data_IF_874912350308
#
_entry.id   IF_874912350308
#
_cell.length_a   1.000
_cell.length_b   1.000
_cell.length_c   1.000
_cell.angle_alpha   90.00
_cell.angle_beta   90.00
_cell.angle_gamma   90.00
#
_symmetry.space_group_name_H-M   'P 1'
#
loop_
_entity.id
_entity.type
_entity.pdbx_description
1 polymer ?
#
# COMPACT_ATOMS: atom_id res chain seq x y z
N UNK A 1 -47.88 -15.40 10.39
CA UNK A 1 -47.01 -15.42 11.25
C UNK A 1 -46.50 -13.76 11.59
N UNK A 2 -46.63 -14.15 13.31
CA UNK A 2 -46.58 -12.89 13.51
C UNK A 2 -45.30 -11.89 13.34
N UNK A 3 -45.01 -11.14 12.75
CA UNK A 3 -43.76 -10.69 12.35
C UNK A 3 -43.08 -9.97 14.42
N UNK A 4 -42.02 -10.55 14.30
CA UNK A 4 -40.84 -10.70 15.59
C UNK A 4 -41.08 -8.90 15.68
N UNK A 5 -41.26 -8.42 17.05
CA UNK A 5 -40.74 -6.72 17.20
C UNK A 5 -39.74 -6.56 17.50
N UNK A 6 -38.75 -6.19 16.63
CA UNK A 6 -37.74 -5.81 16.57
C UNK A 6 -37.68 -4.42 17.23
N UNK A 7 -36.77 -4.16 18.34
CA UNK A 7 -36.36 -3.11 19.31
C UNK A 7 -35.53 -2.00 18.24
N UNK A 8 -36.03 -1.04 18.39
CA UNK A 8 -35.29 -0.13 17.33
C UNK A 8 -33.98 0.12 18.59
N UNK A 9 -33.21 0.54 17.13
CA UNK A 9 -31.19 1.27 17.82
C UNK A 9 -32.26 2.77 18.08
N UNK A 10 -32.21 3.07 19.26
CA UNK A 10 -32.55 4.67 19.32
C UNK A 10 -31.55 5.30 20.23
N UNK A 11 -30.08 4.71 20.20
CA UNK A 11 -28.82 5.26 21.14
C UNK A 11 -27.37 5.46 19.89
N UNK A 12 -27.07 6.41 20.42
CA UNK A 12 -25.78 6.02 19.37
C UNK A 12 -24.43 5.28 19.99
N UNK A 13 -24.16 4.40 19.09
CA UNK A 13 -23.07 3.47 19.72
C UNK A 13 -22.01 4.03 19.33
N UNK A 14 -20.93 3.93 20.35
CA UNK A 14 -19.14 4.96 20.14
C UNK A 14 -18.54 3.93 19.38
N UNK A 15 -17.95 4.94 18.48
CA UNK A 15 -16.84 3.69 17.69
C UNK A 15 -16.07 2.99 18.09
N UNK A 16 -15.43 1.92 17.83
CA UNK A 16 -14.43 1.52 18.64
C UNK A 16 -13.45 1.89 17.11
N UNK A 17 -11.60 1.96 17.79
CA UNK A 17 -10.62 1.88 16.35
C UNK A 17 -10.51 0.30 15.63
N UNK A 18 -10.16 1.08 14.30
CA UNK A 18 -10.43 -0.19 13.79
C UNK A 18 -9.00 -1.53 13.77
N UNK A 19 -9.41 -2.36 14.01
CA UNK A 19 -8.94 -3.79 14.20
C UNK A 19 -7.67 -4.04 12.97
N UNK A 20 -6.72 -5.05 13.18
CA UNK A 20 -5.51 -5.20 12.17
C UNK A 20 -6.12 -5.48 10.53
N UNK A 21 -7.21 -6.09 10.58
CA UNK A 21 -7.90 -6.66 9.49
C UNK A 21 -8.76 -5.79 8.63
N UNK A 22 -9.32 -4.49 9.10
CA UNK A 22 -9.17 -3.57 8.72
C UNK A 22 -8.20 -2.31 7.90
N UNK A 23 -6.99 -2.92 8.74
CA UNK A 23 -6.04 -1.90 8.51
C UNK A 23 -4.78 -2.18 7.21
N UNK A 24 -5.02 -3.81 6.82
CA UNK A 24 -4.54 -3.79 5.90
C UNK A 24 -3.96 -2.84 4.73
N UNK A 25 -5.18 -2.32 4.03
CA UNK A 25 -5.15 -1.43 3.56
C UNK A 25 -5.75 -0.24 3.38
N UNK A 26 -5.35 1.19 3.50
CA UNK A 26 -5.93 2.29 3.47
C UNK A 26 -6.98 2.18 2.46
N UNK A 27 -8.41 3.18 3.03
CA UNK A 27 -9.43 3.30 2.75
C UNK A 27 -9.91 5.01 3.30
N UNK A 28 -10.31 5.42 2.58
CA UNK A 28 -10.88 6.61 2.87
C UNK A 28 -12.37 6.60 3.54
N UNK A 29 -13.16 7.24 4.31
CA UNK A 29 -14.20 6.93 4.76
C UNK A 29 -14.91 5.14 5.24
N UNK A 30 -14.15 4.75 5.88
CA UNK A 30 -14.53 3.38 6.43
C UNK A 30 -15.38 3.62 7.61
N UNK A 31 -16.15 2.85 7.79
CA UNK A 31 -17.42 3.02 8.73
C UNK A 31 -17.06 1.99 9.83
N UNK A 32 -16.69 2.52 10.95
CA UNK A 32 -16.41 2.02 12.31
C UNK A 32 -17.44 0.37 12.30
N UNK A 33 -16.96 -0.55 12.49
CA UNK A 33 -17.04 -2.07 12.21
C UNK A 33 -17.69 -2.50 12.89
N UNK A 34 -17.51 -2.08 14.33
CA UNK A 34 -18.53 -2.24 15.47
C UNK A 34 -19.84 -1.63 15.37
N UNK A 35 -20.54 -0.44 14.93
CA UNK A 35 -21.16 -0.05 14.44
C UNK A 35 -22.50 -0.47 13.57
N UNK A 36 -21.43 -0.92 12.55
CA UNK A 36 -21.95 -1.82 11.31
C UNK A 36 -22.63 -3.34 12.35
N UNK A 37 -21.69 -4.18 12.95
CA UNK A 37 -22.05 -4.82 13.34
C UNK A 37 -23.39 -5.28 14.35
N UNK A 38 -23.73 -3.90 15.06
CA UNK A 38 -24.75 -3.54 16.44
C UNK A 38 -26.19 -3.80 15.22
N UNK A 39 -25.71 -3.25 14.33
CA UNK A 39 -26.85 -2.74 13.55
C UNK A 39 -27.24 -4.00 12.49
N UNK A 40 -26.34 -4.94 12.10
CA UNK A 40 -26.63 -6.35 11.44
C UNK A 40 -27.07 -6.85 12.74
N UNK A 41 -26.73 -7.34 13.88
CA UNK A 41 -27.07 -8.23 15.11
C UNK A 41 -28.38 -7.83 14.90
N UNK A 42 -28.93 -6.42 15.52
CA UNK A 42 -30.37 -6.45 15.83
C UNK A 42 -31.17 -6.39 14.54
N UNK A 43 -31.28 -5.87 13.71
CA UNK A 43 -31.95 -6.06 12.55
C UNK A 43 -31.89 -7.34 11.38
N UNK A 44 -31.18 -8.23 11.89
CA UNK A 44 -30.87 -9.52 10.78
C UNK A 44 -31.03 -10.94 11.97
N UNK A 45 -31.64 -12.07 11.51
CA UNK A 45 -31.02 -13.09 12.44
C UNK A 45 -29.76 -14.53 11.22
N UNK A 46 -29.06 -14.95 12.29
CA UNK A 46 -28.42 -16.01 11.60
C UNK A 46 -28.49 -16.87 10.56
N UNK A 47 -27.80 -16.54 9.52
CA UNK A 47 -28.37 -17.02 7.85
C UNK A 47 -28.90 -16.42 6.89
N UNK A 48 -28.98 -15.09 7.58
CA UNK A 48 -29.87 -13.73 6.77
C UNK A 48 -28.57 -13.35 5.59
N UNK A 49 -29.43 -12.55 4.83
CA UNK A 49 -28.54 -11.87 3.67
C UNK A 49 -28.35 -10.71 3.91
N UNK A 50 -27.36 -10.09 4.11
CA UNK A 50 -27.32 -8.52 4.21
C UNK A 50 -26.48 -7.93 3.01
N UNK A 51 -27.22 -7.14 2.35
CA UNK A 51 -26.95 -6.31 0.95
C UNK A 51 -25.99 -5.08 1.40
N UNK A 52 -24.98 -4.42 0.84
CA UNK A 52 -24.49 -2.91 1.29
C UNK A 52 -24.61 -3.04 -0.79
N UNK A 53 -25.14 -2.09 -1.18
CA UNK A 53 -24.84 -1.67 -2.66
C UNK A 53 -24.06 -0.49 -2.74
N UNK A 54 -23.23 -0.04 -1.80
CA UNK A 54 -22.03 0.81 -2.01
C UNK A 54 -21.04 0.43 -0.77
N UNK A 55 -20.47 -0.24 -0.89
CA UNK A 55 -19.91 -1.64 0.31
C UNK A 55 -18.13 -0.55 1.06
N UNK A 56 -17.60 0.11 -0.17
CA UNK A 56 -16.43 0.41 0.19
C UNK A 56 -15.16 -0.82 0.30
N UNK A 57 -14.99 -0.61 1.50
CA UNK A 57 -13.87 -1.03 1.66
C UNK A 57 -14.24 -2.54 2.86
N UNK A 58 -15.84 -2.78 2.42
CA UNK A 58 -16.60 -3.80 3.03
C UNK A 58 -16.34 -4.03 4.31
N UNK A 59 -16.79 -2.89 5.16
CA UNK A 59 -17.05 -3.63 6.45
C UNK A 59 -18.53 -3.99 6.65
N UNK A 60 -19.57 -3.73 6.05
CA UNK A 60 -21.15 -4.53 6.40
C UNK A 60 -20.54 -5.51 5.64
N UNK A 61 -20.07 -6.32 4.60
CA UNK A 61 -20.33 -8.13 4.08
C UNK A 61 -19.37 -8.42 5.08
N UNK A 62 -18.59 -7.80 5.35
CA UNK A 62 -17.79 -8.65 6.25
C UNK A 62 -18.13 -9.24 7.96
N UNK A 63 -18.60 -8.13 8.52
CA UNK A 63 -19.40 -7.97 9.72
C UNK A 63 -20.84 -8.65 9.14
N UNK A 64 -21.07 -8.81 8.66
CA UNK A 64 -22.12 -9.95 8.48
C UNK A 64 -21.57 -11.18 8.32
N UNK A 65 -20.36 -11.72 7.76
CA UNK A 65 -19.95 -12.99 7.84
C UNK A 65 -19.30 -13.08 8.92
N UNK A 66 -18.43 -12.16 9.78
CA UNK A 66 -18.09 -12.72 10.95
C UNK A 66 -19.42 -13.01 11.53
N UNK A 67 -21.06 -12.57 11.43
CA UNK A 67 -21.88 -12.80 12.34
C UNK A 67 -22.74 -13.92 12.17
N UNK A 68 -22.38 -14.45 10.99
CA UNK A 68 -22.89 -15.87 10.69
C UNK A 68 -23.73 -15.40 9.16
N UNK A 69 -23.85 -14.54 8.95
CA UNK A 69 -25.06 -14.01 7.79
C UNK A 69 -24.30 -14.27 6.72
N UNK A 70 -24.80 -14.28 5.18
CA UNK A 70 -24.53 -14.11 4.00
C UNK A 70 -24.45 -12.46 3.74
N UNK A 71 -23.02 -12.10 3.30
CA UNK A 71 -22.78 -10.61 3.02
C UNK A 71 -22.48 -10.32 1.26
N UNK A 72 -23.68 -9.99 0.77
CA UNK A 72 -23.55 -8.95 -0.43
C UNK A 72 -23.09 -7.67 -0.47
N UNK A 73 -21.61 -7.13 -1.12
CA UNK A 73 -21.42 -5.94 -1.00
C UNK A 73 -20.76 -5.73 -2.44
N UNK A 74 -21.99 -4.56 -3.31
CA UNK A 74 -21.59 -4.11 -4.30
C UNK A 74 -20.58 -2.64 -4.48
N UNK A 75 -20.00 -2.12 -5.19
CA UNK A 75 -19.49 -1.20 -5.38
C UNK A 75 -18.74 -0.57 -7.09
N UNK A 76 -19.10 0.60 -7.59
CA UNK A 76 -18.79 0.86 -8.57
C UNK A 76 -17.05 0.90 -8.73
N UNK A 77 -16.38 1.17 -7.82
CA UNK A 77 -14.86 1.29 -7.93
C UNK A 77 -14.58 -0.16 -7.64
N UNK A 78 -13.69 -0.56 -8.48
CA UNK A 78 -12.96 -2.16 -8.76
C UNK A 78 -11.72 -2.38 -7.36
N UNK A 79 -11.58 -1.08 -6.91
CA UNK A 79 -10.45 -1.31 -6.45
C UNK A 79 -11.28 -1.43 -4.61
N UNK A 80 -12.25 -1.26 -4.64
CA UNK A 80 -13.33 -0.98 -3.06
C UNK A 80 -13.82 -2.44 -3.26
N UNK A 81 -14.32 -3.46 -4.36
CA UNK A 81 -14.92 -4.61 -4.18
C UNK A 81 -13.52 -5.55 -3.85
N UNK A 82 -12.24 -4.88 -4.71
CA UNK A 82 -11.05 -6.07 -4.05
C UNK A 82 -10.10 -6.04 -3.00
N UNK A 83 -10.53 -4.77 -2.33
CA UNK A 83 -10.47 -4.72 -0.87
C UNK A 83 -11.02 -5.31 -0.13
N UNK A 84 -12.52 -5.20 0.03
CA UNK A 84 -13.70 -6.44 0.93
C UNK A 84 -13.23 -7.56 0.05
N UNK A 85 -13.31 -8.18 -1.02
CA UNK A 85 -13.13 -9.59 -1.41
C UNK A 85 -11.67 -10.16 -0.42
N UNK A 86 -10.55 -9.33 -0.62
CA UNK A 86 -9.49 -10.08 -0.23
C UNK A 86 -8.94 -9.63 1.44
N UNK A 87 -9.67 -8.72 1.72
CA UNK A 87 -9.73 -8.54 3.51
C UNK A 87 -10.60 -9.78 3.85
N UNK A 88 -11.82 -10.78 3.00
CA UNK A 88 -12.61 -11.14 3.81
C UNK A 88 -12.24 -12.77 3.54
N UNK A 89 -11.45 -12.92 2.13
CA UNK A 89 -11.16 -14.15 1.70
C UNK A 89 -10.70 -15.39 2.93
N UNK A 90 -10.88 -16.40 3.19
CA UNK A 90 -9.89 -17.27 4.15
C UNK A 90 -9.07 -18.01 3.12
N UNK A 91 -7.27 -17.97 3.74
CA UNK A 91 -5.93 -18.07 3.02
C UNK A 91 -5.60 -19.07 4.31
N UNK A 92 -5.13 -19.85 3.99
CA UNK A 92 -3.77 -20.82 4.46
C UNK A 92 -2.43 -19.73 4.88
N UNK A 93 -2.40 -19.61 5.64
CA UNK A 93 -1.11 -18.78 6.09
C UNK A 93 0.51 -19.47 5.80
N UNK A 94 0.32 -20.85 5.95
CA UNK A 94 1.21 -21.52 5.24
C UNK A 94 1.40 -20.90 3.56
N UNK A 95 0.45 -21.29 3.17
CA UNK A 95 0.91 -21.14 1.50
C UNK A 95 0.90 -19.56 1.12
N UNK A 96 1.03 -18.80 2.06
CA UNK A 96 1.34 -17.16 1.98
C UNK A 96 2.76 -17.23 2.17
N UNK A 97 3.06 -17.36 3.59
CA UNK A 97 4.30 -17.39 3.60
C UNK A 97 5.36 -18.79 2.52
N UNK A 98 5.16 -19.56 2.04
CA UNK A 98 5.90 -20.30 1.33
C UNK A 98 6.03 -19.20 -0.09
N UNK A 99 5.03 -18.91 -0.40
CA UNK A 99 4.63 -17.77 -1.67
C UNK A 99 5.58 -16.37 -1.30
N UNK A 100 5.78 -16.02 -0.25
CA UNK A 100 6.42 -15.00 0.31
C UNK A 100 8.08 -15.02 -0.43
N UNK A 101 8.67 -16.49 0.28
CA UNK A 101 9.85 -16.70 0.06
C UNK A 101 10.01 -17.33 -1.19
N UNK A 102 9.31 -17.72 -1.75
CA UNK A 102 9.33 -17.79 -3.47
C UNK A 102 9.63 -16.40 -4.57
N UNK A 103 8.84 -15.25 -3.76
CA UNK A 103 8.43 -14.42 -4.39
C UNK A 103 9.60 -13.35 -4.05
N UNK A 104 10.15 -13.88 -3.12
CA UNK A 104 11.21 -12.87 -2.22
C UNK A 104 12.89 -13.38 -2.75
N UNK A 105 12.97 -14.62 -2.76
CA UNK A 105 13.87 -15.37 -3.86
C UNK A 105 14.09 -14.64 -5.27
N UNK A 106 13.28 -14.70 -6.00
CA UNK A 106 13.47 -13.81 -7.21
C UNK A 106 13.33 -12.70 -7.54
N UNK A 107 13.06 -11.96 -6.84
CA UNK A 107 13.28 -10.38 -6.96
C UNK A 107 14.54 -10.05 -5.98
N UNK A 108 14.42 -10.41 -4.81
CA UNK A 108 15.62 -9.44 -3.52
C UNK A 108 17.11 -9.30 -4.13
N UNK A 109 17.68 -9.81 -4.70
CA UNK A 109 19.14 -9.61 -5.67
C UNK A 109 18.81 -8.25 -6.30
N UNK A 110 18.39 -8.54 -7.38
CA UNK A 110 17.95 -7.59 -8.01
C UNK A 110 17.47 -6.14 -7.32
N UNK A 111 16.70 -5.95 -6.45
CA UNK A 111 16.24 -5.02 -5.85
C UNK A 111 17.43 -4.44 -4.47
N UNK A 112 17.74 -4.98 -3.89
CA UNK A 112 18.99 -5.03 -2.82
C UNK A 112 20.25 -4.31 -3.39
N UNK A 113 20.64 -4.70 -5.16
CA UNK A 113 21.74 -3.88 -5.22
C UNK A 113 21.18 -2.66 -6.07
N UNK A 114 20.28 -1.98 -6.05
CA UNK A 114 19.33 -1.15 -6.24
C UNK A 114 19.74 0.09 -4.96
N UNK A 115 20.03 -0.69 -3.95
CA UNK A 115 20.12 0.21 -2.62
C UNK A 115 21.62 -0.32 -1.95
N UNK A 116 22.61 -0.89 -2.75
CA UNK A 116 24.01 -0.64 -1.67
C UNK A 116 24.44 0.49 -1.40
N UNK A 117 25.31 0.74 -0.23
CA UNK A 117 26.09 1.83 -0.30
C UNK A 117 27.76 1.20 0.72
N UNK A 118 28.60 2.15 1.05
CA UNK A 118 29.18 1.79 2.52
C UNK A 118 28.95 2.41 3.65
N UNK A 119 29.22 1.55 4.60
CA UNK A 119 29.47 1.93 6.00
C UNK A 119 30.22 3.49 5.95
N UNK A 120 30.06 4.14 6.44
CA UNK A 120 31.06 5.11 7.35
C UNK A 120 31.95 4.93 8.24
N UNK A 121 31.34 4.16 9.16
CA UNK A 121 32.45 3.77 10.42
C UNK A 121 33.02 2.83 10.21
N UNK A 122 33.20 1.69 9.31
CA UNK A 122 34.16 0.12 9.07
C UNK A 122 34.12 -0.09 7.83
N UNK A 123 33.66 0.94 6.67
CA UNK A 123 33.81 0.61 5.46
C UNK A 123 33.79 -0.02 4.67
N UNK A 124 32.61 -1.52 5.15
CA UNK A 124 31.58 -2.68 4.69
C UNK A 124 30.46 -2.08 4.35
N UNK A 125 29.98 -3.03 3.46
CA UNK A 125 28.88 -3.24 2.71
C UNK A 125 27.55 -3.06 2.93
N UNK A 126 27.21 -1.77 3.49
CA UNK A 126 25.77 -1.75 3.96
C UNK A 126 24.49 -1.60 2.60
N UNK A 127 22.90 -1.72 3.40
CA UNK A 127 22.08 -1.32 2.67
C UNK A 127 20.90 -0.11 2.93
N UNK A 128 21.11 0.69 2.12
CA UNK A 128 20.24 2.21 2.00
C UNK A 128 18.63 1.19 2.80
N UNK A 129 18.31 1.89 4.00
CA UNK A 129 17.15 2.20 4.25
C UNK A 129 15.93 2.99 3.92
N UNK A 130 16.89 4.32 3.54
CA UNK A 130 16.47 5.86 3.22
C UNK A 130 17.04 6.71 2.69
N UNK A 131 16.69 7.64 1.58
CA UNK A 131 17.17 8.64 1.41
C UNK A 131 16.88 9.34 1.01
N UNK A 132 17.09 11.08 1.77
CA UNK A 132 16.38 12.39 1.81
C UNK A 132 16.70 13.07 0.43
N UNK A 133 15.52 13.30 0.02
CA UNK A 133 16.09 14.29 -1.56
C UNK A 133 15.65 15.67 -1.23
N UNK A 134 16.58 16.36 -1.82
CA UNK A 134 15.77 17.66 -2.37
C UNK A 134 16.05 18.15 -4.16
N UNK A 135 14.50 17.56 -3.99
CA UNK A 135 13.99 18.11 -5.87
C UNK A 135 15.12 16.68 -6.16
N UNK A 136 15.95 16.52 -7.39
CA UNK A 136 16.75 15.03 -7.64
C UNK A 136 18.15 15.26 -7.00
N UNK A 137 18.18 15.99 -6.19
CA UNK A 137 19.85 16.00 -5.52
C UNK A 137 19.42 15.12 -3.94
N UNK A 138 20.51 13.85 -4.06
CA UNK A 138 20.32 13.00 -2.54
C UNK A 138 20.61 14.22 -1.68
N UNK A 139 20.75 14.47 -0.41
CA UNK A 139 21.52 15.17 0.41
C UNK A 139 21.52 14.33 1.82
N UNK A 140 20.86 13.36 2.19
CA UNK A 140 21.25 12.10 3.35
C UNK A 140 20.51 11.09 3.12
N UNK A 141 21.36 9.87 3.76
CA UNK A 141 21.19 8.41 3.34
C UNK A 141 21.26 7.81 4.98
N UNK A 142 19.48 7.23 5.10
CA UNK A 142 19.65 6.35 6.30
C UNK A 142 20.20 4.79 5.81
N UNK A 143 21.05 3.88 6.55
CA UNK A 143 21.11 2.63 6.23
C UNK A 143 21.64 1.68 7.21
N UNK A 144 21.44 0.50 7.12
CA UNK A 144 21.59 -0.72 8.14
C UNK A 144 23.05 -1.46 7.32
N UNK A 145 23.98 -0.91 8.28
CA UNK A 145 25.12 -1.73 8.92
C UNK A 145 25.28 -3.52 9.43
N UNK A 146 25.24 -4.45 8.35
CA UNK A 146 25.04 -5.90 8.99
C UNK A 146 26.42 -5.91 9.83
N UNK A 147 27.55 -5.38 9.34
CA UNK A 147 28.55 -5.55 10.47
C UNK A 147 28.93 -4.96 11.37
N UNK A 148 28.15 -3.95 11.35
CA UNK A 148 28.20 -2.87 13.08
C UNK A 148 26.63 -3.25 13.80
N UNK A 149 25.52 -4.20 13.00
CA UNK A 149 24.91 -4.44 13.54
C UNK A 149 24.05 -3.28 14.16
N UNK A 150 24.09 -2.06 13.24
CA UNK A 150 23.93 -0.69 13.59
C UNK A 150 22.79 0.19 12.47
N UNK A 151 21.39 0.66 12.08
CA UNK A 151 21.25 1.76 11.61
C UNK A 151 22.17 3.10 11.99
N UNK A 152 22.80 3.56 10.72
CA UNK A 152 23.42 4.92 11.05
C UNK A 152 22.91 5.73 9.77
N UNK A 153 23.44 6.89 9.47
CA UNK A 153 23.35 8.07 8.42
C UNK A 153 24.94 8.91 7.95
N UNK A 154 24.77 9.17 6.76
CA UNK A 154 25.84 9.84 5.78
C UNK A 154 25.55 10.97 5.00
N UNK A 155 25.81 11.62 4.76
CA UNK A 155 25.75 12.48 3.28
C UNK A 155 26.09 11.84 2.14
N UNK A 156 25.47 11.61 1.31
CA UNK A 156 26.08 10.73 0.14
C UNK A 156 27.35 11.14 -0.67
N UNK A 157 28.25 10.04 -0.70
CA UNK A 157 29.42 9.80 -1.40
C UNK A 157 29.47 9.59 -2.93
N UNK A 158 30.87 9.68 -3.29
CA UNK A 158 30.88 9.29 -4.84
C UNK A 158 30.49 7.90 -5.33
N UNK A 159 30.22 7.50 -4.74
CA UNK A 159 30.15 5.93 -4.90
C UNK A 159 28.33 5.91 -4.90
N UNK A 160 27.72 6.82 -3.53
CA UNK A 160 26.45 6.95 -3.63
C UNK A 160 26.06 7.40 -4.79
N UNK A 161 26.76 8.63 -5.37
CA UNK A 161 26.61 9.60 -6.51
C UNK A 161 26.42 8.15 -8.02
N UNK A 162 27.45 7.90 -7.95
CA UNK A 162 27.73 7.26 -9.31
C UNK A 162 26.35 6.20 -9.15
N UNK A 163 26.23 5.67 -8.39
CA UNK A 163 24.85 4.81 -8.00
C UNK A 163 23.60 4.90 -8.58
N UNK A 164 23.38 6.64 -8.01
CA UNK A 164 22.14 7.54 -8.72
C UNK A 164 21.74 7.40 -9.77
N UNK A 165 23.27 7.97 -10.40
CA UNK A 165 23.41 8.54 -11.96
C UNK A 165 23.14 7.12 -12.72
N UNK A 166 23.38 5.82 -12.41
CA UNK A 166 23.75 4.72 -12.74
C UNK A 166 21.84 4.42 -13.05
N UNK A 167 21.21 4.32 -12.00
CA UNK A 167 19.58 3.74 -11.78
C UNK A 167 19.15 4.91 -12.52
N UNK A 168 19.02 6.40 -12.74
CA UNK A 168 18.76 6.81 -13.62
C UNK A 168 18.51 6.37 -14.67
N UNK A 169 19.70 6.37 -15.32
CA UNK A 169 20.33 5.95 -16.66
C UNK A 169 19.47 4.48 -17.01
N UNK A 170 19.07 3.53 -16.28
CA UNK A 170 18.77 2.13 -16.66
C UNK A 170 17.41 2.59 -16.90
N UNK A 171 16.88 1.19 -18.00
CA UNK A 171 15.31 0.85 -18.40
C UNK A 171 15.09 0.88 -17.16
N UNK A 172 13.35 0.32 -17.50
CA UNK A 172 12.83 -0.29 -16.40
C UNK A 172 12.62 -1.63 -17.20
N UNK A 173 12.41 -2.64 -16.24
CA UNK A 173 12.57 -3.96 -16.68
C UNK A 173 11.29 -4.40 -16.97
N UNK A 174 10.13 -4.26 -16.56
CA UNK A 174 8.39 -5.03 -16.82
C UNK A 174 8.04 -3.77 -16.78
N UNK A 175 6.01 -4.31 -17.53
CA UNK A 175 5.72 -3.50 -17.15
C UNK A 175 4.93 -2.27 -16.22
N UNK A 176 4.83 -1.06 -16.36
CA UNK A 176 4.41 0.19 -15.70
C UNK A 176 3.27 1.01 -16.24
N UNK A 177 1.83 1.24 -15.39
CA UNK A 177 1.55 2.58 -15.89
C UNK A 177 1.97 3.70 -16.34
N UNK A 178 2.03 4.24 -17.44
CA UNK A 178 2.67 5.41 -18.02
C UNK A 178 1.23 6.63 -18.29
N UNK A 179 0.06 6.37 -17.67
CA UNK A 179 -1.64 6.54 -18.06
C UNK A 179 -0.71 8.24 -17.69
N UNK A 180 -1.27 9.06 -18.36
CA UNK A 180 -1.45 10.65 -18.23
C UNK A 180 -2.54 10.85 -16.98
N UNK A 181 -2.23 11.38 -15.73
CA UNK A 181 -2.84 11.75 -14.86
C UNK A 181 -3.62 13.24 -15.59
N UNK A 182 -5.14 12.66 -15.71
CA UNK A 182 -6.06 13.82 -16.24
C UNK A 182 -7.39 13.83 -16.08
N UNK A 183 -8.30 14.54 -15.88
CA UNK A 183 -9.30 14.53 -15.80
C UNK A 183 -10.26 14.62 -16.60
N UNK A 184 -10.89 13.44 -16.91
CA UNK A 184 -11.79 13.53 -18.56
C UNK A 184 -10.84 14.09 -19.57
N UNK A 185 -9.42 13.53 -19.73
CA UNK A 185 -8.19 14.13 -20.35
C UNK A 185 -8.40 15.09 -20.44
N UNK A 186 -8.87 16.92 -19.55
CA UNK A 186 -8.35 17.73 -19.06
C UNK A 186 -7.32 17.76 -17.93
N UNK A 187 -6.74 18.70 -18.45
CA UNK A 187 -5.42 18.46 -17.01
C UNK A 187 -6.13 18.83 -15.82
N UNK A 188 -5.24 18.87 -14.50
CA UNK A 188 -5.89 19.36 -13.34
C UNK A 188 -6.05 20.66 -13.57
N UNK A 189 -6.60 20.70 -12.56
CA UNK A 189 -6.89 22.57 -12.37
C UNK A 189 -5.98 23.20 -11.67
N UNK A 190 -5.13 24.43 -12.08
CA UNK A 190 -3.87 25.49 -12.17
C UNK A 190 -3.50 25.09 -10.64
N UNK A 191 -2.61 24.79 -10.21
CA UNK A 191 -2.01 25.45 -8.92
C UNK A 191 -1.88 24.28 -7.60
N UNK A 192 -2.17 23.40 -8.22
CA UNK A 192 -2.32 21.67 -6.98
C UNK A 192 -1.01 20.61 -8.07
N UNK A 193 -0.52 20.56 -8.33
CA UNK A 193 -0.48 19.49 -9.20
C UNK A 193 1.52 19.99 -10.12
N UNK A 194 2.37 19.74 -9.91
CA UNK A 194 4.15 20.11 -10.81
C UNK A 194 3.67 19.55 -11.92
N UNK A 195 3.88 20.57 -12.83
CA UNK A 195 3.47 20.22 -14.50
C UNK A 195 4.40 19.72 -14.84
N UNK A 196 5.68 19.25 -14.42
CA UNK A 196 6.37 18.35 -14.96
C UNK A 196 6.01 16.89 -14.47
N UNK A 197 5.21 16.50 -13.68
CA UNK A 197 4.59 15.31 -13.12
C UNK A 197 3.27 14.88 -13.55
N UNK A 198 3.16 14.96 -15.12
CA UNK A 198 1.81 14.53 -15.81
C UNK A 198 0.91 13.24 -15.85
N UNK A 199 2.00 12.00 -15.06
CA UNK A 199 1.49 10.57 -15.63
C UNK A 199 1.65 9.65 -14.42
N UNK A 200 1.19 8.89 -14.19
CA UNK A 200 1.63 7.48 -13.22
C UNK A 200 2.93 7.20 -12.64
N UNK A 201 3.80 7.00 -13.87
CA UNK A 201 5.34 6.72 -13.45
C UNK A 201 6.10 7.86 -12.97
N UNK A 202 5.56 8.95 -13.33
CA UNK A 202 6.24 10.56 -12.61
C UNK A 202 6.06 10.03 -11.18
N UNK A 203 5.16 10.05 -10.45
CA UNK A 203 5.32 10.15 -9.42
C UNK A 203 6.25 9.20 -8.43
N UNK A 204 6.80 8.57 -8.99
CA UNK A 204 8.16 7.31 -8.24
C UNK A 204 9.51 7.78 -8.91
N UNK A 205 10.22 7.65 -7.85
CA UNK A 205 11.67 7.88 -8.15
C UNK A 205 12.12 6.60 -9.08
N UNK A 206 12.65 7.09 -9.99
CA UNK A 206 13.30 5.34 -10.95
C UNK A 206 14.00 4.59 -10.35
N UNK A 207 14.53 4.55 -8.83
CA UNK A 207 14.86 3.33 -8.30
C UNK A 207 13.59 3.11 -7.61
N UNK A 208 12.80 3.65 -7.25
CA UNK A 208 11.45 3.00 -6.52
C UNK A 208 10.31 2.40 -7.86
N UNK A 209 10.60 3.06 -8.68
CA UNK A 209 9.69 2.52 -10.13
C UNK A 209 10.53 1.09 -10.02
N UNK A 210 11.44 0.80 -10.65
CA UNK A 210 12.30 -0.19 -10.96
C UNK A 210 12.21 -1.11 -9.83
N UNK A 211 12.06 -1.33 -8.26
CA UNK A 211 12.11 -1.97 -7.74
C UNK A 211 10.53 -2.44 -7.70
N UNK A 212 9.42 -1.47 -7.69
CA UNK A 212 7.70 -2.10 -8.12
C UNK A 212 7.51 -2.88 -9.21
N UNK A 213 8.33 -2.90 -9.82
CA UNK A 213 8.33 -3.68 -11.87
C UNK A 213 8.88 -4.95 -11.30
N UNK A 214 9.78 -4.66 -10.55
CA UNK A 214 10.15 -6.30 -10.13
C UNK A 214 9.41 -7.14 -9.54
N UNK A 215 9.59 -6.59 -8.40
CA UNK A 215 8.18 -7.06 -7.49
C UNK A 215 6.57 -7.68 -7.90
N UNK A 216 6.31 -6.79 -8.62
CA UNK A 216 5.21 -6.88 -9.49
C UNK A 216 5.54 -7.95 -10.57
N UNK A 217 6.34 -8.12 -11.11
CA UNK A 217 6.35 -9.10 -12.25
C UNK A 217 6.56 -10.41 -11.26
N UNK A 218 7.43 -10.59 -9.89
CA UNK A 218 7.22 -11.45 -9.20
C UNK A 218 5.95 -12.38 -8.79
N UNK A 219 4.88 -10.77 -8.11
CA UNK A 219 3.98 -11.82 -8.06
C UNK A 219 2.79 -12.39 -9.29
N UNK A 220 2.78 -11.44 -10.35
CA UNK A 220 2.69 -11.39 -11.61
C UNK A 220 2.79 -13.44 -11.83
N UNK A 221 4.14 -14.09 -11.49
CA UNK A 221 4.17 -15.27 -11.71
C UNK A 221 3.81 -16.12 -10.38
N UNK A 222 2.86 -16.13 -10.04
CA UNK A 222 2.90 -16.88 -8.74
C UNK A 222 1.07 -17.33 -9.56
N UNK A 223 1.29 -18.95 -9.18
CA UNK A 223 0.37 -19.53 -9.74
C UNK A 223 -0.88 -20.12 -9.14
N UNK A 224 -1.11 -20.04 -8.45
CA UNK A 224 -2.56 -20.14 -7.32
C UNK A 224 -2.70 -18.44 -7.14
N UNK A 225 -3.56 -18.11 -7.93
CA UNK A 225 -4.47 -17.10 -8.37
C UNK A 225 -4.72 -16.45 -6.62
N UNK A 226 -5.80 -17.32 -6.31
CA UNK A 226 -6.17 -16.24 -4.86
C UNK A 226 -4.79 -16.04 -4.07
N UNK A 227 -3.56 -16.68 -3.63
CA UNK A 227 -2.17 -16.32 -3.27
C UNK A 227 -1.81 -14.76 -4.11
N UNK A 228 -1.71 -14.97 -5.02
CA UNK A 228 -1.22 -13.93 -6.24
C UNK A 228 -2.09 -12.81 -5.57
N UNK A 229 -3.26 -12.47 -5.94
CA UNK A 229 -4.74 -11.41 -5.67
C UNK A 229 -3.90 -10.97 -3.76
N UNK A 230 -4.08 -11.96 -3.24
CA UNK A 230 -3.26 -11.13 -2.13
C UNK A 230 -2.53 -10.74 -1.84
N UNK A 231 -0.76 -11.35 -2.45
CA UNK A 231 0.18 -10.43 -2.95
C UNK A 231 -0.19 -9.39 -3.68
N UNK A 232 -0.91 -8.56 -4.55
CA UNK A 232 -1.60 -8.09 -5.56
C UNK A 232 -2.26 -7.04 -4.36
N UNK A 233 -2.87 -7.22 -3.30
CA UNK A 233 -3.25 -6.41 -2.18
C UNK A 233 -2.67 -6.30 -1.53
N UNK A 234 -1.54 -6.73 -1.15
CA UNK A 234 -0.04 -6.01 -0.13
C UNK A 234 0.38 -5.01 -1.08
N UNK A 235 0.67 -5.57 -2.23
CA UNK A 235 1.53 -4.59 -3.44
C UNK A 235 0.63 -3.14 -3.54
N UNK A 236 -0.54 -3.06 -3.68
CA UNK A 236 -0.90 -2.02 -3.38
C UNK A 236 -1.63 -0.93 -2.61
N UNK A 237 -1.37 -2.13 -1.36
CA UNK A 237 -1.42 -1.17 -0.19
C UNK A 237 -0.10 -0.57 0.18
N UNK A 238 1.01 -1.05 -0.53
CA UNK A 238 2.24 -0.31 0.03
C UNK A 238 2.92 0.79 -1.34
N UNK A 239 2.11 0.51 -2.35
CA UNK A 239 2.46 1.41 -3.68
C UNK A 239 2.65 3.10 -3.41
N UNK A 240 1.80 3.49 -2.96
CA UNK A 240 2.39 5.12 -2.17
C UNK A 240 3.06 5.23 -1.35
N UNK A 241 4.07 4.32 -0.60
CA UNK A 241 5.24 4.55 0.32
C UNK A 241 6.16 4.35 0.03
N UNK A 242 6.02 4.19 -1.49
CA UNK A 242 7.13 4.40 -2.45
C UNK A 242 6.78 5.79 -3.52
N UNK A 243 6.01 6.24 -3.70
CA UNK A 243 5.79 7.21 -4.54
C UNK A 243 6.70 8.62 -3.95
N UNK A 244 6.86 9.48 -4.29
CA UNK A 244 7.54 10.90 -3.96
C UNK A 244 6.72 11.91 -2.97
N UNK A 245 4.99 11.41 -3.48
CA UNK A 245 4.19 11.97 -2.65
C UNK A 245 4.19 12.23 -0.83
N UNK A 246 5.32 11.53 -0.70
CA UNK A 246 6.07 10.82 0.67
C UNK A 246 6.66 11.91 1.61
N UNK A 247 6.32 13.32 1.79
CA UNK A 247 7.44 14.20 2.06
C UNK A 247 8.75 13.62 3.95
N UNK A 248 9.62 14.23 3.70
CA UNK A 248 10.21 13.63 4.96
C UNK A 248 9.93 14.73 6.27
N UNK A 249 9.28 13.56 7.80
CA UNK A 249 9.16 14.17 8.56
C UNK A 249 10.14 14.48 9.80
N UNK A 250 10.48 16.44 9.95
CA UNK A 250 11.47 16.43 10.51
C UNK A 250 11.37 15.72 12.03
N UNK A 251 10.18 15.59 12.68
CA UNK A 251 10.50 15.08 13.82
C UNK A 251 10.55 13.14 13.79
N UNK A 252 9.95 12.37 12.32
CA UNK A 252 10.94 10.84 12.72
C UNK A 252 11.11 10.80 11.09
N UNK A 253 12.57 11.12 10.77
CA UNK A 253 13.17 11.42 9.74
C UNK A 253 13.42 10.06 8.90
N UNK A 254 13.20 8.82 9.80
CA UNK A 254 13.20 7.55 8.80
C UNK A 254 11.86 7.08 8.51
N UNK A 255 10.83 7.77 8.55
CA UNK A 255 9.77 7.25 8.35
C UNK A 255 9.09 8.35 7.53
N UNK A 256 7.70 8.19 6.83
CA UNK A 256 7.06 9.53 5.43
C UNK A 256 5.38 8.15 6.05
N UNK A 257 4.45 9.39 5.64
CA UNK A 257 3.02 8.97 5.46
C UNK A 257 2.62 9.72 4.13
N UNK A 258 1.95 9.13 3.43
CA UNK A 258 1.39 9.72 2.24
C UNK A 258 0.54 10.90 2.87
N UNK A 259 0.81 11.84 3.36
CA UNK A 259 0.13 13.19 3.42
C UNK A 259 -0.61 13.77 2.81
N UNK A 260 0.03 13.70 1.45
CA UNK A 260 -0.30 15.32 0.04
C UNK A 260 -1.66 14.66 -0.20
N UNK A 261 -2.15 15.84 -0.67
CA UNK A 261 -3.64 15.75 -1.72
C UNK A 261 -3.40 16.43 -3.01
N UNK A 262 -3.67 15.53 -3.96
CA UNK A 262 -3.99 16.04 -5.69
C UNK A 262 -2.38 15.55 -6.26
N UNK A 263 -1.74 14.65 -6.08
CA UNK A 263 -0.99 14.06 -6.49
C UNK A 263 0.64 15.07 -6.34
N UNK A 264 0.52 16.03 -5.49
CA UNK A 264 1.65 16.91 -4.79
C UNK A 264 2.31 16.47 -4.86
N UNK A 265 3.56 17.09 -4.86
CA UNK A 265 5.05 16.27 -4.68
C UNK A 265 5.75 17.54 -3.93
N UNK A 266 6.76 17.16 -3.28
CA UNK A 266 7.39 18.20 -2.62
C UNK A 266 8.98 18.39 -2.88
#
# INVERSE_FOLDING_TARGET
>A
MAKQKIEQINYATVAKPHTPMYLMHKYWARKPHNVVSEYIENYTKGGDIVLDPFCGSGPTPIEAIKLGRKGIGVDLNPISTFVTRMTAVPIDINQIKNAFEEIKANCKNEINDLYKTKCKKCGKDASIICTHWDNSTPTKIYYYCFSCNKKLDKKPDDEDLKLVKKVEKMGVPYWYPTQRLAYNGEDFKEGTHDPNIDSVDKLFTKRNLVSLTIIFNAISKVKEEKIKQIFLFAFTSMSHLASKMTPVRPTRPMSSFWAMHRYWIP
#
